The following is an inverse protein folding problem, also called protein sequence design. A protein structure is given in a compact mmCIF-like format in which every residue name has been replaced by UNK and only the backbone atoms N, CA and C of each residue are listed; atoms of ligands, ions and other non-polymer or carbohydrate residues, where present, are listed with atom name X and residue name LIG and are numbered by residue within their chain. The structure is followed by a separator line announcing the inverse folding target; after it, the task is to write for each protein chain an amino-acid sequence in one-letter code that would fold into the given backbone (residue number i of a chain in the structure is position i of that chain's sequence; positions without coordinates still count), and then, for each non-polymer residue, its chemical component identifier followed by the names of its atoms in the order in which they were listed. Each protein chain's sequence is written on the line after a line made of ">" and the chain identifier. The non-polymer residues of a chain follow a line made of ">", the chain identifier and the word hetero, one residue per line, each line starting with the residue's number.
data_IF_077293805179
#
_entry.id   IF_077293805179
#
_cell.length_a   1.000
_cell.length_b   1.000
_cell.length_c   1.000
_cell.angle_alpha   90.00
_cell.angle_beta   90.00
_cell.angle_gamma   90.00
#
_symmetry.space_group_name_H-M   'P 1'
#
loop_
_entity.id
_entity.type
_entity.pdbx_description
1 polymer ?
#
# COMPACT_ATOMS: atom_id res chain seq x y z
N UNK A 1 40.45 -2.45 23.31
CA UNK A 1 39.10 -2.70 22.82
C UNK A 1 38.83 -4.11 22.99
N UNK A 2 38.09 -4.17 24.50
CA UNK A 2 37.41 -5.93 24.74
C UNK A 2 36.50 -5.82 23.95
N UNK A 3 36.21 -7.01 22.73
CA UNK A 3 35.31 -7.30 21.74
C UNK A 3 34.45 -7.76 22.65
N UNK A 4 33.12 -6.92 22.98
CA UNK A 4 32.18 -8.09 23.88
C UNK A 4 31.15 -8.67 22.77
N UNK A 5 31.20 -9.67 22.58
CA UNK A 5 30.36 -10.85 22.17
C UNK A 5 28.88 -10.98 22.50
N UNK A 6 28.06 -9.97 21.57
CA UNK A 6 26.61 -9.66 21.66
C UNK A 6 25.98 -10.94 20.89
N UNK A 7 25.02 -11.82 21.57
CA UNK A 7 24.21 -12.12 20.83
C UNK A 7 23.35 -11.42 19.85
N UNK A 8 23.59 -12.18 18.91
CA UNK A 8 22.87 -11.77 17.28
C UNK A 8 21.19 -11.80 17.91
N UNK A 9 20.71 -10.81 17.60
CA UNK A 9 19.00 -10.66 17.84
C UNK A 9 18.84 -10.55 16.59
N UNK A 10 17.88 -11.51 15.91
CA UNK A 10 16.96 -11.42 14.83
C UNK A 10 15.81 -10.41 14.45
N UNK A 11 15.37 -9.91 15.45
CA UNK A 11 14.45 -9.40 16.03
C UNK A 11 14.56 -7.96 15.76
N UNK A 12 15.96 -7.85 15.84
CA UNK A 12 16.73 -6.15 16.11
C UNK A 12 16.76 -5.57 14.07
N UNK A 13 15.94 -5.03 14.25
CA UNK A 13 16.50 -4.49 12.32
C UNK A 13 17.82 -3.49 12.19
N UNK A 14 18.53 -3.04 13.64
CA UNK A 14 19.46 -2.79 13.67
C UNK A 14 20.71 -3.24 13.40
N UNK A 15 20.68 -4.41 14.10
CA UNK A 15 21.71 -5.78 14.23
C UNK A 15 21.58 -6.37 12.86
N UNK A 16 20.48 -6.47 12.52
CA UNK A 16 20.24 -7.17 11.00
C UNK A 16 20.94 -6.05 9.87
N UNK A 17 20.93 -4.80 10.29
CA UNK A 17 21.39 -3.62 8.87
C UNK A 17 22.72 -3.69 9.11
N UNK A 18 23.44 -4.21 10.63
CA UNK A 18 24.81 -3.54 10.23
C UNK A 18 25.62 -5.25 10.32
N UNK A 19 24.74 -6.42 10.31
CA UNK A 19 25.46 -7.61 9.79
C UNK A 19 25.47 -7.73 8.46
N UNK A 20 24.22 -7.29 7.47
CA UNK A 20 24.41 -7.36 6.20
C UNK A 20 25.06 -6.37 5.68
N UNK A 21 25.33 -5.08 6.29
CA UNK A 21 26.54 -4.07 5.79
C UNK A 21 28.00 -4.89 5.75
N UNK A 22 27.86 -5.17 7.18
CA UNK A 22 29.61 -6.16 6.97
C UNK A 22 29.90 -7.45 6.08
N UNK A 23 28.57 -7.82 5.59
CA UNK A 23 28.65 -8.70 4.51
C UNK A 23 28.81 -8.18 3.11
N UNK A 24 28.60 -6.66 2.92
CA UNK A 24 28.35 -6.03 1.66
C UNK A 24 27.60 -5.35 1.33
N UNK A 25 26.61 -5.53 1.78
CA UNK A 25 24.97 -5.17 1.92
C UNK A 25 25.21 -3.08 1.84
N UNK A 26 25.07 -2.70 0.39
CA UNK A 26 24.90 -1.22 0.74
C UNK A 26 23.54 -0.67 0.49
N UNK A 27 22.78 -0.07 1.88
CA UNK A 27 21.64 0.32 1.57
C UNK A 27 21.40 1.47 1.11
N UNK A 28 19.91 1.70 0.66
CA UNK A 28 19.86 2.97 -0.44
C UNK A 28 18.75 3.87 -0.12
N UNK A 29 18.03 3.06 0.77
CA UNK A 29 16.95 3.21 1.96
C UNK A 29 17.06 3.62 3.32
N UNK A 30 17.14 4.56 3.93
CA UNK A 30 17.29 5.02 5.51
C UNK A 30 15.73 5.47 6.10
N UNK A 31 15.71 5.34 7.34
CA UNK A 31 14.74 6.21 8.19
C UNK A 31 15.14 7.86 8.26
N UNK A 32 13.95 8.73 8.74
CA UNK A 32 14.25 9.77 9.30
C UNK A 32 15.56 9.73 10.01
N UNK A 33 15.97 9.18 10.51
CA UNK A 33 16.96 8.88 11.77
C UNK A 33 18.44 8.49 11.17
N UNK A 34 18.43 8.12 9.73
CA UNK A 34 19.77 8.19 8.99
C UNK A 34 20.10 6.37 9.47
N UNK A 35 19.10 5.43 9.82
CA UNK A 35 19.08 4.03 10.05
C UNK A 35 18.92 3.01 9.16
N UNK A 36 19.57 2.16 8.25
CA UNK A 36 18.83 1.49 7.08
C UNK A 36 17.46 1.05 7.38
N UNK A 37 16.35 0.91 6.28
CA UNK A 37 15.28 0.48 6.33
C UNK A 37 15.35 -0.93 5.83
N UNK A 38 15.31 -1.87 7.13
CA UNK A 38 15.47 -3.50 6.81
C UNK A 38 13.88 -4.30 6.71
N UNK A 39 13.14 -4.13 5.68
CA UNK A 39 12.14 -4.83 5.02
C UNK A 39 12.07 -5.94 4.43
N UNK A 40 10.83 -6.74 4.28
CA UNK A 40 10.70 -7.86 3.56
C UNK A 40 10.82 -7.32 1.92
N UNK A 41 10.68 -6.11 1.44
CA UNK A 41 11.36 -5.44 0.14
C UNK A 41 12.66 -5.63 0.00
N UNK A 42 13.39 -4.80 0.92
CA UNK A 42 14.66 -4.29 1.47
C UNK A 42 16.04 -5.83 0.64
N UNK A 43 15.00 -6.22 1.85
CA UNK A 43 16.15 -7.93 2.10
C UNK A 43 15.41 -8.68 0.89
N UNK A 44 13.91 -8.95 0.14
CA UNK A 44 14.34 -9.66 -1.32
C UNK A 44 15.39 -9.17 -2.72
N UNK A 45 15.89 -7.45 -2.37
CA UNK A 45 17.09 -7.09 -3.11
C UNK A 45 18.23 -7.61 -2.91
N UNK A 46 18.46 -7.79 -2.03
CA UNK A 46 19.44 -8.57 -1.60
C UNK A 46 19.95 -10.02 -2.27
N UNK A 47 20.63 -10.43 -3.22
CA UNK A 47 20.65 -11.26 -4.04
C UNK A 47 22.08 -12.23 -3.52
N UNK A 48 23.12 -11.50 -3.15
CA UNK A 48 24.19 -11.74 -3.10
C UNK A 48 24.88 -12.38 -1.57
N UNK A 49 23.62 -12.53 -0.65
CA UNK A 49 23.70 -12.52 0.72
C UNK A 49 22.55 -13.59 1.10
N UNK A 50 22.84 -15.02 1.39
CA UNK A 50 22.14 -15.46 1.50
C UNK A 50 20.66 -15.59 2.31
N UNK A 51 22.12 -15.42 3.62
CA UNK A 51 21.06 -14.91 5.03
C UNK A 51 20.09 -14.13 4.73
N UNK A 52 20.04 -13.30 3.33
CA UNK A 52 19.04 -11.88 3.43
C UNK A 52 17.68 -12.43 3.44
N UNK A 53 17.70 -13.56 2.51
CA UNK A 53 16.24 -14.19 2.15
C UNK A 53 15.92 -14.78 3.68
N UNK A 54 16.80 -15.55 4.38
CA UNK A 54 16.53 -16.27 5.80
C UNK A 54 15.72 -15.19 6.71
N UNK A 55 16.20 -14.64 6.60
CA UNK A 55 16.21 -12.95 7.48
C UNK A 55 14.66 -12.51 7.21
N UNK A 56 14.43 -12.52 6.07
CA UNK A 56 12.67 -12.09 5.48
C UNK A 56 12.17 -13.05 5.57
N UNK A 57 12.19 -14.23 5.56
CA UNK A 57 11.44 -15.06 5.68
C UNK A 57 10.86 -15.50 7.39
N UNK A 58 12.42 -15.31 8.23
CA UNK A 58 12.16 -14.84 9.73
C UNK A 58 10.93 -13.83 9.93
N UNK A 59 11.17 -12.75 9.40
CA UNK A 59 10.72 -11.26 9.69
C UNK A 59 8.93 -11.92 9.25
N UNK A 60 8.56 -12.22 8.11
CA UNK A 60 7.16 -12.42 8.00
C UNK A 60 6.90 -13.52 8.89
N UNK A 61 7.57 -14.56 9.21
CA UNK A 61 6.69 -15.82 10.23
C UNK A 61 6.50 -14.99 11.57
N UNK A 62 7.80 -14.54 11.89
CA UNK A 62 7.56 -13.67 13.08
C UNK A 62 6.36 -12.59 13.39
N UNK A 63 5.77 -11.74 12.21
CA UNK A 63 4.57 -10.83 11.82
C UNK A 63 3.34 -11.93 11.89
N UNK A 64 3.45 -12.50 11.19
CA UNK A 64 2.15 -13.69 11.13
C UNK A 64 1.90 -14.48 12.31
N UNK A 65 2.89 -14.87 13.22
CA UNK A 65 2.48 -15.21 14.62
C UNK A 65 2.33 -14.56 15.56
N UNK A 66 2.93 -13.44 15.65
CA UNK A 66 2.30 -12.14 16.45
C UNK A 66 0.82 -11.91 15.93
N UNK A 67 0.20 -11.73 14.72
CA UNK A 67 -0.94 -11.18 14.21
C UNK A 67 -1.72 -12.35 14.71
N UNK A 68 -1.86 -13.94 14.58
CA UNK A 68 -2.81 -15.13 14.96
C UNK A 68 -2.84 -14.84 16.58
N UNK A 69 -1.66 -14.74 17.31
CA UNK A 69 -1.74 -14.55 19.18
C UNK A 69 -2.39 -13.56 18.88
N UNK A 70 -2.08 -12.28 18.11
CA UNK A 70 -3.33 -11.38 18.99
C UNK A 70 -4.95 -11.10 18.45
N UNK A 71 -5.19 -12.35 18.05
CA UNK A 71 -6.77 -12.90 16.95
C UNK A 71 -6.80 -13.62 18.24
N UNK A 72 -6.18 -14.52 18.87
CA UNK A 72 -6.43 -15.61 19.87
C UNK A 72 -6.55 -15.24 21.44
N UNK A 73 -5.78 -13.94 21.69
CA UNK A 73 -6.14 -12.95 22.92
C UNK A 73 -7.11 -12.39 22.78
N UNK A 74 -7.84 -12.09 21.81
CA UNK A 74 -9.06 -11.26 21.50
C UNK A 74 -10.32 -12.14 21.12
N UNK A 75 -10.12 -13.31 21.96
CA UNK A 75 -11.02 -14.45 21.80
C UNK A 75 -11.93 -14.40 23.48
N UNK A 76 -13.52 -13.92 23.12
CA UNK A 76 -14.13 -13.92 23.78
C UNK A 76 -14.60 -15.04 24.57
N UNK A 77 -14.82 -14.61 25.75
CA UNK A 77 -15.95 -15.63 26.53
C UNK A 77 -17.07 -16.55 25.44
N UNK A 78 -17.41 -15.68 24.44
CA UNK A 78 -18.57 -16.41 23.59
C UNK A 78 -17.82 -17.12 22.30
N UNK A 79 -16.38 -17.30 22.48
CA UNK A 79 -15.45 -17.61 21.42
C UNK A 79 -15.43 -16.90 19.90
N UNK A 80 -15.72 -15.77 20.05
CA UNK A 80 -16.07 -15.26 19.49
C UNK A 80 -14.89 -13.51 19.30
N UNK A 81 -14.50 -13.24 18.53
CA UNK A 81 -13.54 -12.04 18.10
C UNK A 81 -14.29 -10.62 17.86
N UNK A 82 -14.84 -9.56 18.99
CA UNK A 82 -15.04 -8.60 18.65
C UNK A 82 -14.43 -7.31 18.04
N UNK A 83 -14.06 -6.99 17.10
CA UNK A 83 -13.31 -6.30 16.04
C UNK A 83 -13.90 -4.62 16.80
N UNK A 84 -12.71 -4.01 16.92
CA UNK A 84 -13.44 -2.61 17.38
C UNK A 84 -13.42 -1.32 15.92
N UNK A 85 -14.03 -0.83 15.90
CA UNK A 85 -14.48 -0.22 14.72
C UNK A 85 -14.72 1.34 15.13
N UNK A 86 -13.70 2.65 14.54
CA UNK A 86 -13.97 3.84 14.70
C UNK A 86 -14.13 3.75 13.30
N UNK A 87 -15.54 5.13 12.97
CA UNK A 87 -16.53 4.94 12.00
C UNK A 87 -15.51 5.88 11.40
N UNK A 88 -14.89 7.60 11.68
CA UNK A 88 -14.40 8.37 11.06
C UNK A 88 -13.17 8.39 11.29
N UNK A 89 -12.23 7.24 11.71
CA UNK A 89 -10.81 7.10 12.74
C UNK A 89 -9.77 7.65 11.70
N UNK A 90 -9.66 8.11 10.27
CA UNK A 90 -9.14 8.07 9.35
C UNK A 90 -9.48 9.76 8.99
N UNK A 91 -8.35 10.74 8.66
CA UNK A 91 -8.11 12.22 7.91
C UNK A 91 -9.19 12.03 6.81
N UNK A 92 -9.48 11.19 6.52
CA UNK A 92 -10.02 11.17 5.05
C UNK A 92 -11.63 10.60 5.27
N UNK A 93 -11.71 10.09 6.27
CA UNK A 93 -13.35 9.75 6.56
C UNK A 93 -13.58 8.26 6.53
N UNK A 94 -12.58 7.74 6.52
CA UNK A 94 -12.47 6.02 6.04
C UNK A 94 -12.58 5.85 7.64
N UNK A 95 -13.74 4.14 8.06
CA UNK A 95 -13.20 3.57 9.27
C UNK A 95 -11.78 2.99 9.49
N UNK A 96 -11.56 3.26 10.78
CA UNK A 96 -10.23 2.71 11.25
C UNK A 96 -10.31 0.97 12.33
N UNK A 97 -9.39 -0.01 12.37
CA UNK A 97 -9.94 -0.89 13.05
C UNK A 97 -8.81 -1.06 14.07
N UNK A 98 -9.21 -1.42 15.40
CA UNK A 98 -7.97 -1.59 16.43
C UNK A 98 -8.90 -3.12 17.37
N UNK A 99 -7.74 -3.50 18.12
CA UNK A 99 -8.13 -4.61 19.02
C UNK A 99 -9.30 -6.27 18.51
N UNK A 100 -8.82 -6.87 17.60
CA UNK A 100 -8.03 -6.39 16.72
C UNK A 100 -7.99 -5.69 15.35
N UNK A 101 -6.91 -5.43 14.36
CA UNK A 101 -7.10 -4.71 13.38
C UNK A 101 -7.41 -5.58 12.16
N UNK A 102 -9.24 -5.91 12.23
CA UNK A 102 -9.44 -6.79 11.16
C UNK A 102 -9.15 -6.43 9.61
N UNK A 103 -8.91 -5.30 9.66
CA UNK A 103 -8.63 -4.81 7.80
C UNK A 103 -7.18 -4.89 7.51
N UNK A 104 -6.42 -5.67 8.47
CA UNK A 104 -5.11 -6.10 7.87
C UNK A 104 -4.52 -7.72 8.14
N UNK A 105 -5.90 -8.55 7.97
CA UNK A 105 -5.92 -9.84 7.47
C UNK A 105 -5.14 -10.10 6.25
N UNK A 106 -4.64 -10.87 6.44
CA UNK A 106 -3.50 -11.02 4.52
C UNK A 106 -4.33 -11.15 3.46
N UNK A 107 -4.20 -11.08 2.47
CA UNK A 107 -5.03 -11.32 1.26
C UNK A 107 -4.37 -12.85 0.80
N UNK A 108 -5.29 -13.88 0.09
CA UNK A 108 -5.19 -15.09 -0.20
C UNK A 108 -4.00 -15.01 -0.94
N UNK A 109 -3.45 -13.87 -1.76
CA UNK A 109 -2.19 -14.22 -2.96
C UNK A 109 -0.70 -13.90 -1.95
N UNK A 110 -1.34 -13.63 -0.87
CA UNK A 110 0.13 -13.40 0.11
C UNK A 110 0.28 -14.72 0.60
N UNK A 111 1.91 -15.04 1.15
CA UNK A 111 2.36 -16.14 1.92
C UNK A 111 1.82 -15.97 3.34
N UNK A 112 1.30 -17.35 3.40
CA UNK A 112 0.19 -17.62 4.55
C UNK A 112 -1.03 -16.58 4.52
N UNK A 113 -1.57 -16.38 3.38
CA UNK A 113 -2.81 -16.13 3.24
C UNK A 113 -4.06 -16.24 3.64
N UNK A 114 -3.90 -17.91 3.14
CA UNK A 114 -5.26 -18.27 3.35
C UNK A 114 -5.53 -19.07 4.65
N UNK A 115 -4.37 -19.30 5.38
CA UNK A 115 -4.50 -19.94 6.67
C UNK A 115 -4.81 -19.08 7.56
N UNK A 116 -4.34 -17.44 7.36
CA UNK A 116 -4.81 -16.44 7.64
C UNK A 116 -6.07 -16.41 7.93
N UNK A 117 -6.54 -16.44 6.23
CA UNK A 117 -8.16 -16.70 6.43
C UNK A 117 -8.94 -17.39 6.90
N UNK A 118 -8.53 -18.84 6.67
CA UNK A 118 -9.29 -19.70 7.43
C UNK A 118 -9.48 -19.82 9.08
N UNK A 119 -8.68 -19.34 9.69
CA UNK A 119 -9.01 -18.79 10.96
C UNK A 119 -10.51 -18.32 11.38
N UNK A 120 -11.24 -17.55 10.23
CA UNK A 120 -12.40 -16.78 9.91
C UNK A 120 -13.30 -17.27 9.65
N UNK A 121 -14.39 -17.96 11.03
CA UNK A 121 -15.76 -18.82 9.89
C UNK A 121 -16.76 -18.16 10.92
N UNK A 122 -17.91 -18.97 10.36
CA UNK A 122 -19.44 -18.64 11.17
C UNK A 122 -19.58 -19.65 11.98
N UNK A 123 -20.61 -20.18 12.67
CA UNK A 123 -20.96 -20.70 13.12
C UNK A 123 -21.69 -22.11 12.40
N UNK A 124 -22.18 -23.40 12.45
CA UNK A 124 -23.08 -24.27 11.36
C UNK A 124 -24.16 -23.59 11.47
N UNK A 125 -24.78 -23.36 9.92
CA UNK A 125 -25.64 -23.16 9.41
C UNK A 125 -25.69 -21.16 8.81
N UNK A 126 -24.38 -20.70 9.46
CA UNK A 126 -24.26 -19.53 8.55
C UNK A 126 -23.22 -19.77 7.78
N UNK A 127 -23.37 -18.43 7.07
CA UNK A 127 -22.28 -18.37 5.88
C UNK A 127 -22.22 -16.83 5.92
N UNK A 128 -20.53 -16.38 5.86
CA UNK A 128 -19.73 -15.30 5.71
C UNK A 128 -19.98 -14.89 3.93
N UNK A 129 -20.53 -13.58 4.25
CA UNK A 129 -20.98 -12.90 2.62
C UNK A 129 -20.25 -11.84 2.86
N UNK A 130 -19.39 -11.24 2.04
CA UNK A 130 -18.56 -10.70 1.57
C UNK A 130 -18.64 -9.49 0.41
N UNK A 131 -19.23 -8.03 0.25
CA UNK A 131 -19.00 -7.58 -0.45
C UNK A 131 -18.84 -6.68 -0.80
N UNK A 132 -17.83 -6.54 -1.88
CA UNK A 132 -16.72 -5.30 -2.24
C UNK A 132 -17.30 -4.42 -3.46
N UNK A 133 -17.21 -3.16 -3.48
CA UNK A 133 -17.15 -2.27 -4.42
C UNK A 133 -16.15 -2.32 -5.67
N UNK A 134 -16.29 -2.77 -6.89
CA UNK A 134 -15.38 -3.00 -8.14
C UNK A 134 -14.92 -1.70 -8.42
N UNK A 135 -13.66 -1.34 -8.09
CA UNK A 135 -13.11 -0.31 -8.49
C UNK A 135 -13.50 1.04 -7.65
N UNK A 136 -13.93 1.18 -6.57
CA UNK A 136 -14.97 2.71 -6.35
C UNK A 136 -14.28 3.89 -6.34
N UNK A 137 -12.67 3.70 -6.27
CA UNK A 137 -11.60 4.60 -6.18
C UNK A 137 -11.61 5.20 -7.47
N UNK A 138 -11.49 4.05 -8.33
CA UNK A 138 -11.38 4.97 -9.73
C UNK A 138 -12.50 5.18 -10.39
N UNK A 139 -13.48 4.99 -10.17
CA UNK A 139 -15.25 5.38 -10.70
C UNK A 139 -15.21 6.95 -10.15
N UNK A 140 -14.81 6.86 -8.28
CA UNK A 140 -14.90 8.10 -8.10
C UNK A 140 -13.76 9.30 -8.88
N UNK A 141 -12.32 8.89 -9.11
CA UNK A 141 -11.45 9.34 -10.14
C UNK A 141 -12.81 10.01 -11.23
N UNK A 142 -12.82 9.15 -12.14
CA UNK A 142 -13.87 9.67 -13.37
C UNK A 142 -14.51 10.13 -13.06
N UNK A 143 -15.83 10.65 -11.55
CA UNK A 143 -16.59 11.09 -11.19
C UNK A 143 -16.16 12.58 -11.49
N UNK A 144 -14.86 12.65 -10.31
CA UNK A 144 -14.20 14.19 -10.57
C UNK A 144 -13.92 14.93 -11.86
N UNK A 145 -13.50 13.59 -12.55
CA UNK A 145 -12.51 14.22 -13.62
C UNK A 145 -13.54 15.35 -14.66
N UNK A 146 -14.88 14.04 -14.27
CA UNK A 146 -16.16 14.48 -15.48
C UNK A 146 -15.83 14.36 -16.90
N UNK A 147 -15.18 12.78 -17.63
CA UNK A 147 -14.42 12.41 -18.55
C UNK A 147 -15.54 11.37 -19.05
N UNK A 148 -16.10 11.71 -20.34
CA UNK A 148 -17.37 10.53 -20.50
C UNK A 148 -16.69 9.06 -21.07
N UNK A 149 -15.64 8.93 -21.66
CA UNK A 149 -14.78 8.52 -22.32
C UNK A 149 -14.43 7.65 -21.24
N UNK A 150 -13.68 7.74 -19.82
CA UNK A 150 -13.12 7.60 -19.27
C UNK A 150 -13.88 6.76 -18.20
N UNK A 151 -15.38 7.30 -17.98
CA UNK A 151 -16.21 6.32 -17.69
C UNK A 151 -17.04 5.22 -18.04
N UNK A 152 -16.86 5.27 -19.79
CA UNK A 152 -17.23 4.39 -20.15
C UNK A 152 -16.34 2.95 -20.62
N UNK A 153 -15.13 4.00 -20.74
CA UNK A 153 -14.21 2.53 -19.98
C UNK A 153 -13.80 1.52 -19.00
N UNK A 154 -14.73 2.43 -17.97
CA UNK A 154 -14.80 1.67 -16.56
C UNK A 154 -15.89 0.81 -16.55
N UNK A 155 -17.13 1.01 -17.43
CA UNK A 155 -18.20 0.55 -17.22
C UNK A 155 -18.51 -0.59 -18.54
N UNK A 156 -17.67 -0.39 -18.99
CA UNK A 156 -18.49 -1.20 -20.60
C UNK A 156 -17.20 -1.94 -21.28
N UNK A 157 -15.71 -1.08 -20.79
CA UNK A 157 -14.68 -1.62 -21.18
C UNK A 157 -13.74 -2.05 -20.18
N UNK A 158 -12.29 -2.25 -20.69
CA UNK A 158 -11.17 -2.39 -19.35
C UNK A 158 -10.15 -1.22 -18.80
N UNK A 159 -10.66 -0.45 -18.31
CA UNK A 159 -10.22 0.80 -17.55
C UNK A 159 -8.55 0.43 -17.63
N UNK A 160 -7.68 -0.38 -17.22
CA UNK A 160 -6.41 -1.25 -16.88
C UNK A 160 -5.82 -1.29 -18.29
N UNK A 161 -5.99 -1.46 -19.15
CA UNK A 161 -5.66 -1.59 -20.83
C UNK A 161 -5.89 0.03 -21.48
N UNK A 162 -7.11 0.00 -21.47
CA UNK A 162 -7.49 1.84 -21.41
C UNK A 162 -5.99 2.53 -20.88
N UNK A 163 -6.08 2.61 -19.77
CA UNK A 163 -5.11 3.42 -19.16
C UNK A 163 -3.39 3.11 -19.19
N UNK A 164 -3.07 1.37 -19.71
CA UNK A 164 -1.95 1.23 -19.71
C UNK A 164 -1.69 1.97 -21.64
N UNK A 165 -2.46 2.10 -22.39
CA UNK A 165 -2.38 2.94 -23.65
C UNK A 165 -2.44 4.34 -23.84
N UNK A 166 -2.62 5.16 -22.78
CA UNK A 166 -2.93 6.17 -22.36
C UNK A 166 -1.06 6.73 -21.33
N UNK A 167 -0.77 6.14 -20.48
CA UNK A 167 0.82 6.11 -20.20
C UNK A 167 1.74 5.49 -20.96
N UNK A 168 1.56 4.57 -21.97
CA UNK A 168 2.72 3.95 -22.81
C UNK A 168 3.51 2.68 -21.85
N UNK A 169 2.70 1.71 -21.43
CA UNK A 169 2.89 0.83 -20.55
C UNK A 169 2.85 -0.66 -21.58
N UNK A 170 4.44 -1.23 -20.88
CA UNK A 170 4.54 -2.51 -21.69
C UNK A 170 3.21 -3.14 -21.17
N UNK A 171 2.51 -3.36 -20.07
CA UNK A 171 1.99 -4.41 -19.34
C UNK A 171 0.40 -3.66 -18.49
N UNK A 172 -0.72 -4.33 -19.02
CA UNK A 172 -1.96 -3.96 -18.57
C UNK A 172 -2.01 -4.11 -16.63
N UNK A 173 -1.17 -4.94 -15.47
CA UNK A 173 -0.66 -5.23 -14.66
C UNK A 173 -0.07 -3.68 -13.94
N UNK A 174 1.19 -3.56 -14.89
CA UNK A 174 1.85 -2.21 -14.62
C UNK A 174 0.87 -1.06 -14.32
N UNK A 175 -0.09 -0.86 -15.58
CA UNK A 175 -1.22 -0.07 -15.54
C UNK A 175 -2.19 0.57 -14.38
N UNK A 176 -2.19 -1.06 -13.85
CA UNK A 176 -2.80 -0.77 -12.88
C UNK A 176 -2.51 -0.44 -11.38
N UNK A 177 -0.98 -0.87 -11.20
CA UNK A 177 -0.67 -0.15 -10.69
C UNK A 177 0.11 1.30 -10.39
N UNK A 178 0.08 1.83 -11.78
CA UNK A 178 0.51 3.23 -12.09
C UNK A 178 -0.54 3.86 -11.95
N UNK A 179 -1.90 3.73 -12.41
CA UNK A 179 -2.49 4.13 -12.58
C UNK A 179 -2.97 4.47 -10.84
N UNK A 180 -3.08 4.07 -10.21
CA UNK A 180 -3.72 3.59 -8.38
C UNK A 180 -2.63 4.59 -7.35
N UNK A 181 -1.00 4.40 -7.89
CA UNK A 181 -0.03 5.29 -7.47
C UNK A 181 -0.03 6.79 -7.97
N UNK A 182 -0.61 6.66 -9.56
CA UNK A 182 -0.35 8.05 -9.65
C UNK A 182 -1.97 9.00 -8.99
N UNK A 183 -2.62 8.59 -8.62
CA UNK A 183 -4.04 8.77 -8.17
C UNK A 183 -3.68 9.44 -6.62
N UNK A 184 -2.94 8.40 -5.98
CA UNK A 184 -2.22 8.68 -4.47
C UNK A 184 -1.53 9.87 -4.44
N UNK A 185 -0.77 10.20 -5.45
CA UNK A 185 0.24 11.54 -5.19
C UNK A 185 1.68 10.54 -5.72
N UNK A 186 2.13 9.66 -5.78
CA UNK A 186 3.35 9.00 -6.00
C UNK A 186 4.32 10.30 -7.31
N UNK A 187 5.51 10.53 -6.24
CA UNK A 187 6.36 10.69 -7.26
C UNK A 187 7.00 10.34 -8.79
N UNK A 188 7.90 10.73 -9.44
CA UNK A 188 8.68 9.94 -10.49
C UNK A 188 9.10 8.68 -9.96
N UNK A 189 10.11 8.72 -8.76
CA UNK A 189 10.93 7.83 -8.39
C UNK A 189 10.05 6.17 -8.18
N UNK A 190 8.60 6.94 -7.18
CA UNK A 190 8.24 5.79 -7.39
C UNK A 190 7.36 5.27 -8.66
N UNK A 191 6.84 5.90 -9.60
CA UNK A 191 6.11 5.63 -10.68
C UNK A 191 7.38 4.92 -11.47
N UNK A 192 8.79 5.44 -11.58
CA UNK A 192 9.49 4.97 -12.09
C UNK A 192 10.30 3.19 -11.86
N UNK A 193 9.72 3.34 -10.67
CA UNK A 193 9.93 1.55 -10.18
C UNK A 193 8.53 1.16 -10.58
N UNK A 194 7.10 1.57 -10.27
CA UNK A 194 6.44 0.82 -10.92
C UNK A 194 6.16 0.43 -12.76
N UNK A 195 7.08 1.12 -13.05
CA UNK A 195 7.72 1.14 -14.70
C UNK A 195 8.80 -0.36 -15.07
N UNK A 196 9.73 -0.51 -13.91
CA UNK A 196 10.35 -1.24 -13.90
C UNK A 196 11.60 -0.38 -14.40
N UNK A 197 11.53 0.93 -14.11
CA UNK A 197 12.95 1.80 -14.87
C UNK A 197 13.15 2.75 -13.53
N UNK A 198 14.00 3.86 -14.13
CA UNK A 198 14.15 4.93 -13.39
C UNK A 198 13.35 5.94 -13.42
N UNK A 199 13.63 6.71 -12.22
CA UNK A 199 12.64 7.76 -12.08
C UNK A 199 12.84 8.82 -13.25
N UNK A 200 13.35 9.03 -14.64
CA UNK A 200 13.38 9.42 -15.79
C UNK A 200 11.67 8.71 -16.59
N UNK A 201 11.94 7.74 -16.60
CA UNK A 201 10.98 6.70 -17.31
C UNK A 201 9.45 6.89 -16.44
N UNK A 202 9.43 6.98 -15.44
CA UNK A 202 8.14 7.37 -14.35
C UNK A 202 8.04 8.67 -14.53
N UNK A 203 9.03 9.90 -15.17
CA UNK A 203 8.10 11.00 -15.19
C UNK A 203 7.82 10.85 -16.92
N UNK A 204 8.16 10.41 -18.00
CA UNK A 204 7.93 10.43 -18.97
C UNK A 204 6.37 9.52 -19.08
N UNK A 205 6.01 8.04 -18.32
CA UNK A 205 4.93 7.67 -18.11
C UNK A 205 4.16 8.79 -17.75
N UNK A 206 4.29 9.42 -16.36
CA UNK A 206 3.40 10.39 -15.94
C UNK A 206 3.03 11.35 -17.03
N UNK A 207 3.97 12.21 -17.96
CA UNK A 207 3.91 13.42 -18.39
C UNK A 207 3.03 12.71 -19.88
N UNK A 208 3.06 11.36 -20.53
CA UNK A 208 2.52 10.86 -21.24
C UNK A 208 1.28 10.71 -20.83
N UNK A 209 0.88 9.91 -20.02
CA UNK A 209 -0.71 10.20 -19.51
C UNK A 209 -1.57 11.37 -19.06
N UNK A 210 -0.79 12.54 -19.15
CA UNK A 210 -1.62 13.61 -18.48
C UNK A 210 -1.56 14.11 -20.18
N UNK A 211 -0.85 14.17 -21.31
CA UNK A 211 -1.00 14.82 -22.35
C UNK A 211 -1.94 13.77 -22.92
N UNK A 212 -2.44 12.51 -22.82
CA UNK A 212 -3.41 11.92 -23.53
C UNK A 212 -4.30 12.02 -22.60
N UNK A 213 -4.62 12.26 -21.53
CA UNK A 213 -5.66 12.65 -20.50
C UNK A 213 -5.73 13.50 -19.83
N UNK A 214 -6.04 15.22 -20.63
CA UNK A 214 -5.87 16.29 -19.64
C UNK A 214 -6.99 16.52 -18.88
N UNK A 215 -7.84 15.80 -18.83
CA UNK A 215 -9.19 16.06 -17.50
C UNK A 215 -8.70 15.74 -16.97
N UNK A 216 -7.78 14.55 -16.29
CA UNK A 216 -6.71 13.90 -14.81
C UNK A 216 -5.83 15.11 -14.69
N UNK A 217 -4.99 15.54 -15.47
CA UNK A 217 -4.33 17.03 -15.27
C UNK A 217 -5.19 18.19 -14.91
N UNK A 218 -6.31 18.71 -15.35
CA UNK A 218 -6.80 19.23 -14.80
C UNK A 218 -7.40 19.50 -13.52
N UNK A 219 -8.02 17.84 -13.17
CA UNK A 219 -8.26 17.52 -11.87
C UNK A 219 -7.22 17.93 -11.06
N UNK A 220 -5.86 17.46 -11.31
CA UNK A 220 -4.81 17.75 -10.31
C UNK A 220 -4.96 18.96 -10.14
N UNK A 221 -4.72 19.85 -11.06
CA UNK A 221 -4.37 21.26 -10.92
C UNK A 221 -5.76 21.94 -9.86
N UNK A 222 -6.90 21.75 -9.88
CA UNK A 222 -7.88 21.90 -9.14
C UNK A 222 -8.09 21.36 -7.63
N UNK A 223 -7.31 20.66 -7.54
CA UNK A 223 -7.23 20.03 -5.99
C UNK A 223 -5.91 20.75 -5.57
N UNK A 224 -4.61 20.71 -6.06
CA UNK A 224 -3.49 21.75 -5.71
C UNK A 224 -4.21 22.81 -5.56
N UNK A 225 -5.13 23.29 -6.31
CA UNK A 225 -5.54 25.10 -6.23
C UNK A 225 -6.61 25.15 -4.73
N UNK A 226 -7.43 24.04 -4.74
CA UNK A 226 -8.32 23.98 -3.60
C UNK A 226 -7.29 23.59 -2.24
N UNK A 227 -6.43 22.95 -2.26
CA UNK A 227 -5.51 22.85 -1.23
C UNK A 227 -4.47 24.00 -0.62
N UNK A 228 -5.01 25.44 -1.01
CA UNK A 228 -4.28 26.34 -0.64
C UNK A 228 -5.44 27.21 0.93
N UNK A 229 -6.61 26.37 0.28
CA UNK A 229 -7.46 26.44 1.40
C UNK A 229 -7.69 25.91 2.85
N UNK A 230 -6.62 25.33 2.86
CA UNK A 230 -6.33 24.19 3.58
C UNK A 230 -7.55 23.67 4.10
N UNK A 231 -8.40 22.84 3.42
CA UNK A 231 -9.33 21.89 3.05
C UNK A 231 -10.06 21.67 1.73
N UNK A 232 -10.43 20.51 1.65
CA UNK A 232 -10.85 19.42 0.34
C UNK A 232 -12.30 19.58 0.86
N UNK A 233 -13.19 19.80 -0.25
CA UNK A 233 -14.78 19.25 0.07
C UNK A 233 -14.78 18.24 -0.61
N UNK A 234 -15.63 17.11 -0.04
CA UNK A 234 -16.41 15.73 -0.51
C UNK A 234 -17.33 16.27 -0.97
N UNK A 235 -18.14 15.24 -1.60
CA UNK A 235 -19.32 14.77 -2.21
C UNK A 235 -20.65 15.25 -1.30
N UNK A 236 -20.51 15.11 -0.54
CA UNK A 236 -21.25 15.11 0.85
C UNK A 236 -21.53 16.15 1.69
N UNK A 237 -20.58 17.52 1.09
CA UNK A 237 -20.24 18.33 1.50
C UNK A 237 -19.19 18.39 2.54
N UNK A 238 -18.74 17.36 3.54
CA UNK A 238 -17.61 17.20 4.76
C UNK A 238 -16.46 18.18 3.90
N UNK A 239 -15.98 19.18 4.87
CA UNK A 239 -14.39 19.56 4.89
C UNK A 239 -13.42 18.73 5.10
N UNK A 240 -13.00 17.98 4.48
CA UNK A 240 -11.08 17.79 4.61
C UNK A 240 -10.32 18.60 4.85
N UNK A 241 -9.62 18.46 6.41
CA UNK A 241 -8.67 19.76 6.44
C UNK A 241 -7.52 19.41 6.29
N UNK A 242 -6.63 19.61 5.74
CA UNK A 242 -5.05 19.13 5.28
C UNK A 242 -4.22 19.96 6.07
N UNK A 243 -3.17 19.19 6.80
CA UNK A 243 -2.78 19.68 8.31
C UNK A 243 -1.37 19.58 7.64
N UNK A 244 -1.19 19.42 6.53
CA UNK A 244 0.66 19.61 6.51
C UNK A 244 0.59 20.19 5.09
N UNK A 245 0.99 21.52 4.56
CA UNK A 245 1.48 21.78 2.99
C UNK A 245 2.59 20.87 2.08
N UNK A 246 2.70 19.58 2.65
CA UNK A 246 4.18 19.04 1.95
C UNK A 246 3.50 17.95 1.01
N UNK A 247 2.82 18.35 -0.31
CA UNK A 247 2.59 17.71 -0.99
C UNK A 247 3.24 18.78 -2.62
#
# INVERSE_FOLDING_TARGET
>A
MRKILQEFNLGSRKQIGEYLTDFGWKPNRFTPTGQPIVDEKTLSEITHIHEANLIAKFLLLQKRIAQVESWVEAVEEDERVHGFVIPNGAITGRMTHRSPNMAQVPSVNSEYGNECRACWTVEDGYKLVGVDASGLEIRMLAHYMNDEEFINEIINGDIHTFNQKLAGLESRNQAKTFIYALMYGAGDEKLGSVVEGTTSDGRRARQHFFDNKPSFKSLTTRVQRASHKKFLKGLDGRKLYIRNNHA
#
